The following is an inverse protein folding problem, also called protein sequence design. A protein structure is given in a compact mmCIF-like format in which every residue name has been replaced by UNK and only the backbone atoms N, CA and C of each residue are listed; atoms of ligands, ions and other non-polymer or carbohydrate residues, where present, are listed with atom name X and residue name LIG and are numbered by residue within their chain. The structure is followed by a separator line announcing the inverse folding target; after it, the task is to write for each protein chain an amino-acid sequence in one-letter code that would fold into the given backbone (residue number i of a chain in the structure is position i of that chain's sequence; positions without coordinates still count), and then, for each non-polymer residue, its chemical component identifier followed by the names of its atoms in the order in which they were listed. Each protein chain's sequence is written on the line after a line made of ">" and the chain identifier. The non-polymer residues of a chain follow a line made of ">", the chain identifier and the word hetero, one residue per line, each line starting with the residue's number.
data_IF_506763168548
#
_entry.id   IF_506763168548
#
_cell.length_a   1.000
_cell.length_b   1.000
_cell.length_c   1.000
_cell.angle_alpha   90.00
_cell.angle_beta   90.00
_cell.angle_gamma   90.00
#
_symmetry.space_group_name_H-M   'P 1'
#
loop_
_entity.id
_entity.type
_entity.pdbx_description
1 polymer ?
#
# COMPACT_ATOMS: atom_id res chain seq x y z
N UNK A 1 8.47 5.98 -36.64
CA UNK A 1 7.48 5.75 -37.62
C UNK A 1 6.56 4.55 -37.10
N UNK A 2 5.59 4.53 -37.14
CA UNK A 2 3.96 3.75 -37.62
C UNK A 2 4.05 1.78 -36.79
N UNK A 3 4.42 2.24 -35.72
CA UNK A 3 4.10 1.32 -34.77
C UNK A 3 2.77 1.07 -34.30
N UNK A 4 1.41 0.39 -35.18
CA UNK A 4 0.32 0.64 -34.80
C UNK A 4 -0.18 -0.60 -33.93
N UNK A 5 -0.39 -0.37 -32.97
CA UNK A 5 -1.05 -1.46 -31.91
C UNK A 5 -2.05 -1.79 -31.70
N UNK A 6 -3.20 -1.21 -32.68
CA UNK A 6 -4.60 -1.36 -32.65
C UNK A 6 -4.68 -2.89 -33.57
N UNK A 7 -4.15 -3.36 -34.57
CA UNK A 7 -4.46 -4.61 -34.92
C UNK A 7 -3.67 -6.01 -34.10
N UNK A 8 -3.14 -5.55 -33.32
CA UNK A 8 -2.25 -6.53 -32.11
C UNK A 8 -3.44 -6.63 -31.08
N UNK A 9 -3.68 -5.56 -30.43
CA UNK A 9 -4.76 -5.45 -29.63
C UNK A 9 -6.58 -6.46 -30.59
N UNK A 10 -6.65 -6.21 -31.55
CA UNK A 10 -7.41 -6.44 -31.80
C UNK A 10 -7.39 -8.30 -32.15
N UNK A 11 -6.33 -8.80 -32.26
CA UNK A 11 -5.86 -9.91 -32.63
C UNK A 11 -5.71 -11.05 -31.11
N UNK A 12 -5.23 -10.26 -30.41
CA UNK A 12 -4.86 -10.81 -29.01
C UNK A 12 -6.06 -10.50 -28.29
N UNK A 13 -7.68 -9.72 -28.43
CA UNK A 13 -8.15 -10.05 -27.95
C UNK A 13 -9.24 -11.38 -28.61
N UNK A 14 -9.77 -11.30 -29.94
CA UNK A 14 -10.36 -12.22 -30.46
C UNK A 14 -9.70 -13.38 -30.37
N UNK A 15 -8.50 -13.85 -30.65
CA UNK A 15 -7.82 -15.11 -30.01
C UNK A 15 -8.31 -15.65 -28.55
N UNK A 16 -8.17 -14.66 -27.40
CA UNK A 16 -8.38 -14.77 -26.10
C UNK A 16 -10.08 -15.31 -26.23
N UNK A 17 -10.67 -14.54 -26.95
CA UNK A 17 -12.50 -14.46 -26.87
C UNK A 17 -12.33 -16.15 -27.92
N UNK A 18 -11.58 -16.49 -28.74
CA UNK A 18 -11.81 -17.41 -29.48
C UNK A 18 -11.61 -18.66 -28.56
N UNK A 19 -10.57 -18.54 -28.27
CA UNK A 19 -9.99 -19.81 -27.31
C UNK A 19 -10.97 -20.17 -26.34
N UNK A 20 -11.15 -19.61 -25.52
CA UNK A 20 -12.86 -19.58 -24.48
C UNK A 20 -14.21 -19.87 -25.05
N UNK A 21 -14.34 -19.33 -26.64
CA UNK A 21 -15.50 -19.95 -27.08
C UNK A 21 -15.42 -21.60 -27.90
N UNK A 22 -14.36 -22.21 -28.05
CA UNK A 22 -14.35 -23.22 -29.57
C UNK A 22 -14.57 -24.52 -28.43
N UNK A 23 -15.21 -23.93 -27.19
CA UNK A 23 -15.62 -25.33 -25.74
C UNK A 23 -17.00 -25.73 -25.52
N UNK A 24 -18.12 -24.55 -25.75
CA UNK A 24 -19.00 -25.14 -25.88
C UNK A 24 -19.48 -26.47 -26.26
N UNK A 25 -18.25 -27.03 -27.58
CA UNK A 25 -18.64 -27.81 -28.15
C UNK A 25 -18.06 -29.38 -28.81
N UNK A 26 -16.80 -29.56 -27.76
CA UNK A 26 -16.20 -30.38 -27.88
C UNK A 26 -15.11 -31.00 -27.12
N UNK A 27 -14.94 -32.39 -27.14
CA UNK A 27 -14.04 -33.16 -25.91
C UNK A 27 -12.59 -32.93 -25.88
N UNK A 28 -12.28 -31.87 -25.95
CA UNK A 28 -10.76 -31.28 -24.91
C UNK A 28 -10.90 -31.09 -23.94
N UNK A 29 -10.42 -31.69 -22.55
CA UNK A 29 -10.10 -31.99 -21.09
C UNK A 29 -9.93 -30.55 -20.66
N UNK A 30 -11.12 -30.40 -19.77
CA UNK A 30 -11.17 -29.39 -18.75
C UNK A 30 -9.38 -28.43 -17.98
N UNK A 31 -8.54 -29.31 -18.13
CA UNK A 31 -6.65 -29.07 -17.94
C UNK A 31 -6.42 -28.07 -19.15
N UNK A 32 -6.51 -27.93 -20.03
CA UNK A 32 -6.11 -27.25 -21.24
C UNK A 32 -6.96 -25.81 -21.45
N UNK A 33 -7.99 -25.26 -20.70
CA UNK A 33 -8.99 -24.61 -20.48
C UNK A 33 -8.18 -23.37 -19.56
N UNK A 34 -7.30 -24.28 -18.59
CA UNK A 34 -7.04 -23.60 -17.48
C UNK A 34 -5.85 -23.00 -17.78
N UNK A 35 -4.90 -23.18 -18.89
CA UNK A 35 -3.56 -22.96 -19.11
C UNK A 35 -3.95 -21.48 -20.11
N UNK A 36 -4.96 -21.37 -21.05
CA UNK A 36 -5.41 -20.10 -21.66
C UNK A 36 -5.22 -18.50 -21.09
N UNK A 37 -6.08 -18.68 -19.74
CA UNK A 37 -5.51 -17.59 -18.78
C UNK A 37 -3.88 -17.24 -18.51
N UNK A 38 -3.63 -18.29 -18.48
CA UNK A 38 -2.23 -18.21 -17.66
C UNK A 38 -1.04 -17.72 -19.16
N UNK A 39 -1.14 -18.71 -20.01
CA UNK A 39 -0.36 -18.35 -21.25
C UNK A 39 -0.62 -16.95 -21.56
N UNK A 40 -1.66 -16.42 -22.16
CA UNK A 40 -1.88 -15.23 -22.35
C UNK A 40 -1.53 -13.91 -21.66
N UNK A 41 -1.51 -14.34 -20.25
CA UNK A 41 -1.27 -13.44 -19.34
C UNK A 41 0.68 -13.11 -19.14
N UNK A 42 0.71 -14.82 -19.41
CA UNK A 42 2.36 -14.51 -19.58
C UNK A 42 3.00 -13.81 -20.68
N UNK A 43 2.35 -14.17 -22.16
CA UNK A 43 2.37 -13.26 -22.91
C UNK A 43 2.09 -11.87 -23.04
N UNK A 44 0.91 -11.32 -22.17
CA UNK A 44 1.01 -9.71 -22.07
C UNK A 44 2.42 -9.35 -21.49
N UNK A 45 2.78 -10.19 -20.16
CA UNK A 45 3.88 -10.16 -19.20
C UNK A 45 5.37 -9.66 -19.95
N UNK A 46 5.04 -10.12 -21.19
CA UNK A 46 6.74 -9.92 -22.20
C UNK A 46 6.35 -8.68 -23.14
N UNK A 47 5.10 -8.40 -23.21
CA UNK A 47 4.52 -7.49 -24.14
C UNK A 47 4.18 -5.66 -23.55
N UNK A 48 4.97 -5.98 -21.36
CA UNK A 48 5.01 -5.08 -20.62
C UNK A 48 5.59 -3.95 -21.63
N UNK A 49 4.52 -2.89 -20.55
CA UNK A 49 4.81 -1.24 -21.41
C UNK A 49 6.41 -0.76 -21.30
N UNK A 50 6.96 -1.24 -20.11
CA UNK A 50 8.71 -0.95 -19.71
C UNK A 50 9.38 -1.94 -20.46
N UNK A 51 9.09 -2.65 -21.29
CA UNK A 51 9.98 -3.24 -22.93
C UNK A 51 9.37 -2.81 -24.30
N UNK A 52 7.74 -2.56 -24.44
CA UNK A 52 7.66 -2.32 -25.82
C UNK A 52 6.08 -1.22 -25.20
N UNK A 53 7.12 0.77 -25.21
CA UNK A 53 6.62 1.52 -24.82
C UNK A 53 5.46 2.02 -25.63
N UNK A 54 5.70 1.54 -26.79
CA UNK A 54 4.79 1.77 -28.34
C UNK A 54 2.98 1.24 -27.63
N UNK A 55 3.32 -0.30 -27.02
CA UNK A 55 2.13 -0.65 -26.54
C UNK A 55 1.06 0.00 -25.33
N UNK A 56 1.65 0.60 -24.59
CA UNK A 56 1.11 1.01 -23.43
C UNK A 56 -0.45 1.59 -23.79
N UNK A 57 -0.96 1.91 -24.37
CA UNK A 57 -2.64 2.62 -23.86
C UNK A 57 -3.16 1.01 -24.53
N UNK A 58 -2.31 0.48 -25.17
CA UNK A 58 -3.37 -0.81 -25.51
C UNK A 58 -3.08 -1.94 -24.70
N UNK A 59 -1.87 -2.21 -23.91
CA UNK A 59 -1.96 -2.84 -22.52
C UNK A 59 -3.25 -2.73 -21.83
N UNK A 60 -3.27 -1.08 -21.70
CA UNK A 60 -4.22 -0.83 -20.68
C UNK A 60 -5.34 -1.00 -20.81
N UNK A 61 -6.23 -0.68 -22.31
CA UNK A 61 -7.02 -1.47 -22.38
C UNK A 61 -7.51 -2.65 -22.52
N UNK A 62 -6.71 -3.80 -22.90
CA UNK A 62 -6.53 -5.26 -22.31
C UNK A 62 -7.20 -5.59 -21.30
N UNK A 63 -6.34 -4.87 -20.09
CA UNK A 63 -6.42 -5.03 -18.89
C UNK A 63 -7.70 -4.11 -18.29
N UNK A 64 -8.40 -3.20 -19.34
CA UNK A 64 -9.57 -2.94 -18.95
C UNK A 64 -11.15 -3.73 -19.53
N UNK A 65 -10.49 -4.57 -20.16
CA UNK A 65 -11.75 -5.61 -21.16
C UNK A 65 -12.54 -6.67 -20.01
N UNK A 66 -13.77 -6.27 -19.68
CA UNK A 66 -14.75 -6.78 -18.86
C UNK A 66 -14.65 -8.71 -19.17
N UNK A 67 -14.59 -9.13 -20.22
CA UNK A 67 -14.13 -10.41 -20.57
C UNK A 67 -12.94 -11.17 -20.61
N UNK A 68 -11.84 -10.15 -20.44
CA UNK A 68 -10.18 -10.60 -19.30
C UNK A 68 -10.45 -10.28 -18.06
N UNK A 69 -10.90 -9.36 -17.41
CA UNK A 69 -11.25 -8.95 -15.91
C UNK A 69 -11.96 -10.10 -15.78
N UNK A 70 -13.30 -10.18 -15.59
CA UNK A 70 -14.16 -11.75 -15.69
C UNK A 70 -13.33 -13.18 -15.81
N UNK A 71 -12.35 -13.10 -16.57
CA UNK A 71 -11.91 -14.43 -16.89
C UNK A 71 -11.18 -15.30 -15.91
N UNK A 72 -10.28 -13.53 -15.64
CA UNK A 72 -9.04 -13.55 -14.47
C UNK A 72 -9.41 -13.48 -12.95
N UNK A 73 -10.55 -12.89 -12.79
CA UNK A 73 -10.46 -12.93 -11.13
C UNK A 73 -12.31 -13.24 -11.00
N UNK A 74 -13.36 -13.61 -11.80
CA UNK A 74 -14.26 -13.90 -11.60
C UNK A 74 -14.49 -15.44 -10.83
N UNK A 75 -13.40 -16.35 -11.46
CA UNK A 75 -12.63 -17.91 -11.47
C UNK A 75 -11.68 -17.30 -10.27
N UNK A 76 -12.12 -18.04 -9.40
CA UNK A 76 -11.32 -18.05 -8.34
C UNK A 76 -10.14 -19.13 -8.27
N UNK A 77 -9.40 -19.22 -9.05
CA UNK A 77 -8.33 -19.76 -9.30
C UNK A 77 -7.28 -19.14 -9.41
N UNK A 78 -6.34 -19.05 -8.25
CA UNK A 78 -5.74 -17.96 -7.70
C UNK A 78 -4.43 -17.95 -8.40
N UNK A 79 -4.08 -18.80 -9.64
CA UNK A 79 -2.76 -18.73 -10.28
C UNK A 79 -3.37 -17.21 -11.73
N UNK A 80 -4.74 -17.13 -11.66
CA UNK A 80 -4.94 -16.41 -12.69
C UNK A 80 -4.89 -14.32 -11.97
N UNK A 81 -5.57 -14.95 -11.05
CA UNK A 81 -5.49 -13.63 -9.89
C UNK A 81 -3.80 -13.07 -9.66
N UNK A 82 -3.06 -14.03 -9.24
CA UNK A 82 -1.48 -13.73 -9.33
C UNK A 82 -0.84 -13.62 -10.72
N UNK A 83 -1.58 -13.74 -12.38
CA UNK A 83 -0.98 -13.24 -13.03
C UNK A 83 -1.61 -12.17 -12.94
N UNK A 84 -2.94 -11.67 -13.12
CA UNK A 84 -3.43 -10.10 -13.29
C UNK A 84 -2.54 -9.28 -12.35
N UNK A 85 -2.50 -9.54 -11.07
CA UNK A 85 -1.62 -8.69 -10.09
C UNK A 85 -0.26 -8.38 -10.62
N UNK A 86 0.52 -9.10 -11.58
CA UNK A 86 1.87 -9.01 -12.05
C UNK A 86 1.43 -7.88 -13.03
N UNK A 87 0.14 -8.17 -14.05
CA UNK A 87 0.14 -7.59 -15.08
C UNK A 87 -0.10 -5.84 -14.67
N UNK A 88 -0.84 -6.09 -13.62
CA UNK A 88 -1.47 -4.85 -12.86
C UNK A 88 0.42 -3.84 -12.75
N UNK A 89 0.85 -4.43 -11.69
CA UNK A 89 1.94 -4.14 -11.13
C UNK A 89 3.65 -3.50 -12.37
N UNK A 90 2.92 -4.36 -13.53
CA UNK A 90 4.07 -3.81 -14.77
C UNK A 90 3.87 -2.62 -15.36
N UNK A 91 2.14 -2.38 -15.72
CA UNK A 91 2.07 -0.88 -16.11
C UNK A 91 1.94 -0.23 -15.05
N UNK A 92 1.72 -0.53 -13.22
CA UNK A 92 2.06 0.72 -12.66
C UNK A 92 3.74 1.06 -12.86
N UNK A 93 4.16 0.17 -12.52
CA UNK A 93 5.76 0.59 -12.55
C UNK A 93 6.05 1.33 -13.82
N UNK A 94 5.85 0.77 -15.20
CA UNK A 94 6.08 2.02 -16.25
C UNK A 94 5.10 3.26 -15.93
N UNK A 95 4.36 3.46 -15.31
CA UNK A 95 3.52 4.99 -15.36
C UNK A 95 3.76 5.50 -14.32
N UNK A 96 4.52 5.21 -12.92
CA UNK A 96 4.79 5.44 -12.11
C UNK A 96 6.29 6.56 -12.73
N UNK A 97 7.63 5.74 -13.53
CA UNK A 97 8.36 6.23 -13.96
C UNK A 97 8.71 7.67 -14.60
N UNK A 98 7.29 7.80 -15.34
CA UNK A 98 7.01 8.40 -16.61
C UNK A 98 6.77 9.37 -16.12
N UNK A 99 5.77 9.36 -14.43
CA UNK A 99 5.17 10.52 -13.78
C UNK A 99 6.51 11.10 -12.56
N UNK A 100 7.75 10.65 -12.57
CA UNK A 100 8.95 10.91 -12.46
C UNK A 100 9.82 11.81 -13.09
N UNK A 101 9.28 11.36 -14.01
CA UNK A 101 10.67 11.72 -15.49
C UNK A 101 10.11 13.10 -16.06
N UNK A 102 8.53 13.40 -15.75
CA UNK A 102 8.34 14.51 -16.51
C UNK A 102 7.06 15.31 -16.04
N UNK A 103 7.60 16.66 -16.09
CA UNK A 103 6.42 18.16 -15.75
C UNK A 103 5.73 17.71 -17.03
N UNK A 104 4.16 17.79 -16.86
CA UNK A 104 3.22 17.76 -17.92
C UNK A 104 3.27 18.06 -18.98
N UNK A 105 2.82 16.79 -19.85
CA UNK A 105 2.65 16.10 -20.96
C UNK A 105 1.15 16.20 -21.12
N UNK A 106 0.09 16.36 -21.66
CA UNK A 106 -1.63 16.32 -21.58
C UNK A 106 -1.61 14.30 -22.18
N UNK A 107 -0.06 14.14 -23.04
CA UNK A 107 -0.61 12.55 -23.47
C UNK A 107 -0.38 11.52 -21.70
N UNK A 108 0.36 11.69 -20.60
CA UNK A 108 0.42 11.38 -20.00
C UNK A 108 -0.18 11.44 -18.68
N UNK A 109 -0.97 12.49 -18.61
CA UNK A 109 -1.82 12.87 -17.86
C UNK A 109 -2.89 12.18 -18.30
N UNK A 110 -3.06 11.82 -19.19
CA UNK A 110 -4.20 10.49 -20.08
C UNK A 110 -4.07 9.33 -19.67
N UNK A 111 -2.38 9.04 -19.37
CA UNK A 111 -2.40 7.33 -19.27
C UNK A 111 -2.54 6.87 -17.36
N UNK A 112 -2.23 8.46 -17.17
CA UNK A 112 -2.22 7.94 -15.45
C UNK A 112 -3.39 8.15 -15.07
N UNK A 113 -4.66 8.79 -16.19
CA UNK A 113 -5.91 8.88 -15.39
C UNK A 113 -6.63 7.61 -16.07
N UNK A 114 -6.31 7.01 -16.86
CA UNK A 114 -6.53 5.78 -17.35
C UNK A 114 -6.12 4.67 -16.63
N UNK A 115 -4.82 4.69 -16.22
CA UNK A 115 -4.88 4.14 -14.93
C UNK A 115 -5.09 3.72 -13.25
N UNK A 116 -5.35 5.17 -13.63
CA UNK A 116 -6.43 5.35 -11.88
C UNK A 116 -7.89 4.63 -11.96
N UNK A 117 -8.65 5.31 -13.46
CA UNK A 117 -9.62 4.63 -13.67
C UNK A 117 -9.66 2.96 -13.57
N UNK A 118 -8.73 2.55 -14.14
CA UNK A 118 -8.45 1.12 -14.03
C UNK A 118 -8.43 0.43 -12.66
N UNK A 119 -7.76 0.99 -11.67
CA UNK A 119 -7.63 0.80 -10.49
C UNK A 119 -8.53 1.05 -9.62
N UNK A 120 -9.66 1.99 -9.61
CA UNK A 120 -10.51 2.85 -9.17
C UNK A 120 -11.58 1.49 -9.56
N UNK A 121 -12.14 1.31 -10.95
CA UNK A 121 -12.68 0.42 -11.33
C UNK A 121 -12.40 -1.33 -10.78
N UNK A 122 -11.63 -2.08 -10.43
CA UNK A 122 -11.06 -3.01 -9.75
C UNK A 122 -11.06 -2.57 -8.33
N UNK A 123 -11.19 -1.65 -7.79
CA UNK A 123 -11.20 -1.42 -6.36
C UNK A 123 -12.72 -1.72 -5.91
N UNK A 124 -13.21 -1.09 -6.90
CA UNK A 124 -15.14 -0.59 -6.85
C UNK A 124 -15.75 -2.49 -6.70
N UNK A 125 -15.45 -2.91 -8.14
CA UNK A 125 -15.93 -4.52 -8.74
C UNK A 125 -15.02 -5.60 -7.99
N UNK A 126 -13.93 -5.71 -7.60
CA UNK A 126 -13.39 -6.68 -7.53
C UNK A 126 -12.44 -6.22 -5.90
N UNK A 127 -13.19 -5.64 -4.91
CA UNK A 127 -12.12 -5.34 -3.75
C UNK A 127 -11.62 -6.66 -3.26
N UNK A 128 -12.37 -7.59 -2.57
CA UNK A 128 -11.77 -9.14 -2.52
C UNK A 128 -10.39 -9.63 -3.00
N UNK A 129 -10.25 -9.76 -4.22
CA UNK A 129 -8.97 -9.10 -4.82
C UNK A 129 -7.76 -7.89 -4.84
N UNK A 130 -8.42 -7.14 -4.32
CA UNK A 130 -7.43 -5.80 -3.95
C UNK A 130 -7.11 -6.12 -2.50
N UNK A 131 -7.87 -6.28 -2.08
CA UNK A 131 -7.82 -7.00 -0.74
C UNK A 131 -6.80 -8.33 -0.05
N UNK A 132 -6.13 -8.82 -1.41
CA UNK A 132 -5.70 -10.39 -0.95
C UNK A 132 -4.33 -9.90 -1.26
N UNK A 133 -3.78 -8.63 -2.26
CA UNK A 133 -3.03 -8.36 -3.10
C UNK A 133 -2.97 -7.11 -2.39
N UNK A 134 -3.01 -6.48 -0.93
CA UNK A 134 -2.72 -5.11 -1.05
C UNK A 134 -1.63 -4.91 -0.68
N UNK A 135 -1.53 -5.91 0.09
CA UNK A 135 1.00 -5.79 0.86
C UNK A 135 1.47 -5.40 -0.84
N UNK A 136 1.19 -6.61 -1.20
CA UNK A 136 2.04 -6.57 -2.56
C UNK A 136 2.01 -5.41 -3.48
N UNK A 137 0.48 -4.90 -3.78
CA UNK A 137 0.58 -3.79 -4.48
C UNK A 137 1.27 -2.71 -3.62
N UNK A 138 1.30 -2.28 -2.54
CA UNK A 138 2.00 -1.46 -1.71
C UNK A 138 2.97 -1.41 -1.71
N UNK A 139 4.05 -2.56 -1.78
CA UNK A 139 5.23 -2.78 -2.20
C UNK A 139 6.00 -1.93 -3.41
N UNK A 140 4.64 -2.21 -4.67
CA UNK A 140 5.48 -1.31 -5.62
C UNK A 140 4.73 -0.31 -6.34
N UNK A 141 3.55 -0.04 -5.93
CA UNK A 141 3.07 1.55 -5.87
C UNK A 141 3.87 2.29 -5.17
N UNK A 142 5.01 3.41 -5.78
CA UNK A 142 5.54 4.21 -5.24
C UNK A 142 5.01 5.11 -4.29
N UNK A 143 5.79 5.49 -3.48
CA UNK A 143 5.19 6.10 -2.17
C UNK A 143 4.34 7.64 -2.21
N UNK A 144 4.80 8.17 -3.71
CA UNK A 144 4.35 9.63 -4.36
C UNK A 144 2.71 9.44 -4.95
N UNK A 145 2.88 8.27 -4.67
CA UNK A 145 1.31 8.16 -5.55
C UNK A 145 0.27 7.81 -4.69
N UNK A 146 -0.13 8.66 -3.65
CA UNK A 146 -0.63 8.66 -2.85
C UNK A 146 -2.63 8.32 -3.17
N UNK A 147 -3.08 8.76 -4.68
CA UNK A 147 -4.30 8.53 -5.25
C UNK A 147 -4.34 7.09 -5.65
N UNK A 148 -3.43 6.38 -6.10
CA UNK A 148 -3.58 4.91 -5.96
C UNK A 148 -3.44 4.10 -4.97
N UNK A 149 -2.26 4.48 -4.09
CA UNK A 149 -2.01 3.64 -3.06
C UNK A 149 -3.37 3.97 -2.01
N UNK A 150 -4.33 4.93 -1.94
CA UNK A 150 -5.39 4.83 -1.27
C UNK A 150 -6.60 4.05 -1.48
N UNK A 151 -6.36 3.96 -3.14
CA UNK A 151 -7.68 3.28 -3.94
C UNK A 151 -7.82 1.51 -3.06
N UNK A 152 -6.01 1.30 -3.02
CA UNK A 152 -6.02 0.12 -2.81
C UNK A 152 -6.13 0.02 -0.81
N UNK A 153 -5.54 0.55 -0.07
CA UNK A 153 -5.76 0.70 1.21
C UNK A 153 -7.21 1.07 1.98
N UNK A 154 -8.06 1.55 1.07
CA UNK A 154 -9.37 1.79 1.46
C UNK A 154 -10.61 0.32 0.44
N UNK A 155 -9.81 -0.58 0.33
CA UNK A 155 -10.31 -1.38 -0.34
C UNK A 155 -11.02 -1.94 1.05
N UNK A 156 -11.95 -3.27 0.60
CA UNK A 156 -12.85 -3.45 1.71
C UNK A 156 -13.89 -4.84 1.64
N UNK A 157 -13.58 -6.17 2.19
CA UNK A 157 -14.30 -7.22 2.02
C UNK A 157 -15.86 -6.94 2.10
N UNK A 158 -16.30 -6.34 2.63
CA UNK A 158 -17.94 -5.38 2.89
C UNK A 158 -18.01 -3.75 2.36
N UNK A 159 -19.01 -3.82 1.75
CA UNK A 159 -19.11 -2.45 0.86
C UNK A 159 -20.53 -1.77 2.11
N UNK A 160 -20.99 -2.94 2.34
CA UNK A 160 -22.42 -2.11 3.14
C UNK A 160 -22.15 -1.65 4.58
N UNK A 161 -21.33 -2.51 4.99
CA UNK A 161 -21.29 -1.79 6.80
C UNK A 161 -20.11 -0.93 6.54
N UNK A 162 -20.35 0.85 6.18
CA UNK A 162 -19.94 1.68 6.79
C UNK A 162 -20.33 2.19 8.30
N UNK A 163 -20.86 1.17 8.88
CA UNK A 163 -21.30 0.98 10.47
C UNK A 163 -20.10 1.21 11.76
N UNK A 164 -18.82 1.05 11.06
CA UNK A 164 -17.88 0.71 12.48
C UNK A 164 -17.24 2.43 12.06
N UNK A 165 -17.62 3.43 10.83
CA UNK A 165 -16.74 4.22 11.38
C UNK A 165 -17.28 5.29 12.24
N UNK A 166 -18.54 5.30 12.68
CA UNK A 166 -19.01 6.05 13.22
C UNK A 166 -18.83 5.61 15.54
N UNK A 167 -18.35 4.23 15.15
CA UNK A 167 -17.78 3.92 16.37
C UNK A 167 -16.50 4.63 16.82
N UNK A 168 -16.48 5.34 17.96
CA UNK A 168 -15.23 5.97 18.01
C UNK A 168 -14.70 4.95 18.90
N UNK A 169 -15.29 4.05 19.46
CA UNK A 169 -14.20 2.78 20.73
C UNK A 169 -13.64 1.80 19.52
N UNK A 170 -14.01 1.86 18.25
CA UNK A 170 -13.79 0.56 17.30
C UNK A 170 -12.33 0.01 17.75
N UNK A 171 -11.33 0.64 18.01
CA UNK A 171 -10.24 0.49 18.03
C UNK A 171 -9.67 -0.06 19.40
N UNK A 172 -10.48 0.17 20.29
CA UNK A 172 -10.56 -0.50 21.73
C UNK A 172 -10.90 -1.97 21.78
N UNK A 173 -12.22 -2.32 20.65
CA UNK A 173 -12.07 -3.72 21.44
C UNK A 173 -10.96 -4.65 21.23
N UNK A 174 -11.58 -5.80 21.58
CA UNK A 174 -10.89 -7.39 21.94
C UNK A 174 -10.25 -7.27 20.56
N UNK A 175 -9.08 -7.86 20.44
CA UNK A 175 -8.47 -8.61 18.80
C UNK A 175 -9.26 -9.56 18.69
N UNK A 176 -9.33 -10.40 19.40
CA UNK A 176 -10.46 -11.39 18.90
C UNK A 176 -11.48 -11.55 18.51
N UNK A 177 -11.78 -10.42 18.21
CA UNK A 177 -13.18 -10.23 17.75
C UNK A 177 -13.18 -9.65 16.35
N UNK A 178 -11.80 -9.30 15.94
CA UNK A 178 -11.61 -8.82 14.55
C UNK A 178 -10.82 -9.71 13.76
N UNK A 179 -11.48 -9.36 12.48
CA UNK A 179 -10.61 -10.79 11.28
C UNK A 179 -9.25 -10.61 11.17
N UNK A 180 -8.77 -11.85 11.03
CA UNK A 180 -7.38 -11.74 10.45
C UNK A 180 -7.22 -11.01 8.50
N UNK A 181 -6.12 -10.19 8.33
CA UNK A 181 -6.21 -10.06 6.81
C UNK A 181 -5.95 -11.61 5.83
N UNK A 182 -6.20 -11.68 4.59
CA UNK A 182 -6.03 -12.54 4.19
C UNK A 182 -5.41 -12.76 3.20
N UNK A 183 -4.81 -13.67 2.06
CA UNK A 183 -3.95 -13.33 1.11
C UNK A 183 -2.43 -13.30 1.73
N UNK A 184 -1.60 -12.39 0.20
CA UNK A 184 -0.28 -12.34 0.12
C UNK A 184 0.27 -11.78 1.09
N UNK A 185 -0.48 -11.24 2.51
CA UNK A 185 0.24 -10.34 3.19
C UNK A 185 0.87 -11.46 4.72
N UNK A 186 -0.15 -12.21 4.61
CA UNK A 186 0.46 -13.56 5.66
C UNK A 186 1.43 -14.47 5.46
N UNK A 187 1.85 -14.55 4.30
CA UNK A 187 3.29 -15.38 4.04
C UNK A 187 4.08 -14.32 4.02
N UNK A 188 4.01 -13.48 4.60
CA UNK A 188 5.79 -12.15 4.88
C UNK A 188 6.72 -13.09 5.55
N UNK A 189 6.56 -13.93 6.30
CA UNK A 189 7.41 -14.21 6.97
C UNK A 189 8.34 -15.74 5.86
N UNK A 190 7.43 -15.87 4.74
CA UNK A 190 8.09 -17.11 4.15
C UNK A 190 9.23 -16.20 2.93
N UNK A 191 8.75 -15.24 3.08
CA UNK A 191 9.60 -14.28 2.16
C UNK A 191 10.93 -13.53 2.25
N UNK A 192 10.83 -13.58 4.01
CA UNK A 192 12.10 -13.04 4.52
C UNK A 192 13.42 -14.10 4.35
N UNK A 193 15.27 -13.56 3.96
CA UNK A 193 15.59 -14.55 4.26
C UNK A 193 15.86 -15.49 5.11
N UNK A 194 16.52 -16.25 4.89
CA UNK A 194 16.25 -17.44 6.41
C UNK A 194 17.37 -16.96 7.07
N UNK A 195 18.51 -16.70 7.10
CA UNK A 195 19.26 -15.90 7.99
C UNK A 195 18.80 -14.67 9.03
N UNK A 196 18.25 -14.14 7.97
CA UNK A 196 17.34 -12.66 8.62
C UNK A 196 16.05 -13.82 9.56
N UNK A 197 15.26 -14.25 9.41
CA UNK A 197 14.11 -14.61 9.77
C UNK A 197 14.61 -15.81 11.27
N UNK A 198 15.73 -16.88 11.24
CA UNK A 198 16.15 -17.48 12.19
C UNK A 198 16.65 -16.22 13.04
N UNK A 199 17.57 -15.39 13.09
CA UNK A 199 17.84 -14.87 13.96
C UNK A 199 17.04 -13.30 14.93
N UNK A 200 15.67 -13.28 13.84
CA UNK A 200 14.87 -12.15 14.46
C UNK A 200 14.44 -13.14 15.83
N UNK A 201 13.71 -14.78 15.43
CA UNK A 201 12.68 -15.86 15.99
C UNK A 201 13.88 -15.63 17.01
N UNK A 202 15.34 -16.33 16.87
CA UNK A 202 16.45 -15.84 17.98
C UNK A 202 16.31 -15.02 18.96
N UNK A 203 16.41 -14.01 18.19
CA UNK A 203 16.30 -12.37 19.18
C UNK A 203 15.12 -12.78 20.34
N UNK A 204 13.87 -12.81 19.26
CA UNK A 204 12.41 -12.50 19.98
C UNK A 204 12.58 -13.44 21.22
N UNK A 205 13.00 -15.22 20.90
CA UNK A 205 12.72 -16.19 22.03
C UNK A 205 14.60 -16.22 23.01
N UNK A 206 14.92 -15.69 22.60
CA UNK A 206 16.07 -15.92 23.37
C UNK A 206 17.32 -14.41 24.02
N UNK A 207 16.76 -13.38 23.35
CA UNK A 207 17.33 -12.34 23.30
C UNK A 207 18.70 -11.99 22.54
N UNK A 208 19.18 -13.11 21.78
CA UNK A 208 20.29 -13.70 21.19
C UNK A 208 20.56 -13.00 19.38
N UNK A 209 20.92 -12.15 18.80
CA UNK A 209 22.50 -11.73 19.13
C UNK A 209 21.90 -10.37 19.81
N UNK A 210 23.50 -10.22 20.93
CA UNK A 210 23.08 -8.94 22.03
C UNK A 210 22.82 -7.65 21.24
N UNK A 211 23.41 -7.67 20.17
CA UNK A 211 23.91 -6.77 18.92
C UNK A 211 22.75 -6.45 18.09
N UNK A 212 21.51 -7.10 18.00
CA UNK A 212 20.67 -7.62 16.54
C UNK A 212 20.36 -6.25 16.68
N UNK A 213 19.78 -5.65 17.18
CA UNK A 213 19.08 -4.12 17.19
C UNK A 213 20.19 -3.15 15.99
N UNK A 214 21.57 -2.99 16.65
CA UNK A 214 22.25 -2.19 16.31
C UNK A 214 22.75 -2.96 14.41
N UNK A 215 22.61 -4.13 14.47
CA UNK A 215 23.25 -4.48 13.25
C UNK A 215 21.80 -4.48 12.22
N UNK A 216 21.01 -4.24 12.79
CA UNK A 216 19.32 -4.21 11.48
C UNK A 216 20.00 -3.53 10.58
N UNK A 217 19.49 -2.43 10.64
CA UNK A 217 19.71 -1.50 9.73
C UNK A 217 20.65 -1.58 8.63
N UNK A 218 21.33 -2.10 9.15
CA UNK A 218 22.87 -2.73 8.19
C UNK A 218 22.32 -4.05 7.52
N UNK A 219 21.89 -4.64 8.07
CA UNK A 219 21.04 -5.80 7.31
C UNK A 219 20.18 -5.48 6.60
N UNK A 220 19.60 -4.64 6.10
CA UNK A 220 18.55 -4.27 5.63
C UNK A 220 19.06 -3.00 4.03
N UNK A 221 20.48 -2.84 4.57
CA UNK A 221 20.80 -1.91 3.52
C UNK A 221 21.06 -2.24 2.04
N UNK A 222 20.98 -1.95 1.10
CA UNK A 222 21.60 -2.02 -0.11
C UNK A 222 22.98 -2.02 -0.12
N UNK A 223 23.96 -2.55 -0.26
CA UNK A 223 25.56 -2.11 -0.08
C UNK A 223 26.30 -2.57 -1.71
N UNK A 224 26.80 -1.52 -2.03
CA UNK A 224 27.40 -1.92 -3.47
C UNK A 224 28.10 -3.42 -3.40
N UNK A 225 27.83 -4.66 -3.12
CA UNK A 225 28.22 -5.47 -2.75
C UNK A 225 26.87 -6.49 -2.68
N UNK A 226 27.16 -7.30 -4.31
CA UNK A 226 25.42 -8.14 -4.20
C UNK A 226 24.60 -7.82 -5.29
N UNK A 227 24.96 -6.63 -6.25
CA UNK A 227 23.88 -6.89 -7.32
C UNK A 227 24.13 -8.25 -8.04
N UNK A 228 25.06 -8.73 -8.18
CA UNK A 228 26.32 -9.91 -8.95
C UNK A 228 25.95 -11.63 -8.10
N UNK A 229 25.33 -11.10 -6.65
CA UNK A 229 25.74 -12.16 -5.55
C UNK A 229 24.18 -13.00 -5.25
N UNK A 230 22.75 -12.35 -5.48
CA UNK A 230 21.65 -12.61 -4.86
C UNK A 230 20.86 -12.87 -6.10
N UNK A 231 21.11 -12.37 -7.58
CA UNK A 231 20.34 -12.89 -8.23
C UNK A 231 20.69 -14.25 -8.96
N UNK A 232 20.81 -15.39 -7.16
CA UNK A 232 20.89 -16.50 -7.15
C UNK A 232 19.87 -17.35 -7.14
N UNK A 233 19.23 -18.22 -8.10
CA UNK A 233 18.09 -18.89 -8.35
C UNK A 233 17.62 -19.85 -7.14
N UNK A 234 18.10 -19.57 -5.79
CA UNK A 234 17.74 -20.42 -4.73
C UNK A 234 17.12 -19.98 -3.41
N UNK A 235 16.14 -18.30 -4.18
CA UNK A 235 15.30 -18.16 -3.38
C UNK A 235 13.75 -18.77 -3.75
N UNK A 236 13.73 -18.82 -5.16
CA UNK A 236 12.58 -19.33 -5.77
C UNK A 236 12.68 -20.87 -5.42
N UNK A 237 13.90 -21.22 -5.34
CA UNK A 237 13.89 -23.03 -4.98
C UNK A 237 13.56 -23.22 -4.14
N UNK A 238 13.47 -22.85 -2.69
CA UNK A 238 12.30 -22.99 -1.42
C UNK A 238 11.06 -23.38 -1.57
N UNK A 239 10.66 -21.78 -2.57
CA UNK A 239 8.88 -21.97 -2.82
C UNK A 239 8.64 -22.80 -3.75
N UNK A 240 9.50 -22.93 -4.51
CA UNK A 240 9.11 -24.98 -5.40
C UNK A 240 9.70 -25.80 -4.63
N UNK A 241 10.67 -25.97 -4.02
CA UNK A 241 10.63 -27.40 -3.49
C UNK A 241 9.50 -27.35 -2.59
N UNK A 242 8.79 -26.42 -1.93
CA UNK A 242 7.35 -26.75 -0.88
C UNK A 242 6.27 -27.14 -2.40
N UNK A 243 6.35 -26.45 -3.09
CA UNK A 243 5.40 -26.48 -4.45
C UNK A 243 5.01 -27.83 -5.26
N UNK A 244 5.72 -28.81 -5.21
CA UNK A 244 6.21 -30.09 -5.85
C UNK A 244 4.98 -30.80 -6.13
N UNK A 245 3.84 -29.55 -6.84
CA UNK A 245 3.02 -30.90 -7.51
C UNK A 245 2.12 -29.54 -8.36
N UNK A 246 2.59 -29.26 -9.65
CA UNK A 246 2.14 -28.87 -10.63
C UNK A 246 3.35 -28.25 -11.33
N UNK A 247 4.25 -28.85 -12.47
CA UNK A 247 5.12 -28.70 -13.10
C UNK A 247 5.25 -27.45 -14.12
N UNK A 248 4.33 -26.75 -14.72
CA UNK A 248 3.80 -25.92 -15.78
C UNK A 248 3.42 -24.71 -15.33
N UNK A 249 2.87 -24.34 -14.12
CA UNK A 249 2.35 -22.92 -13.42
C UNK A 249 3.65 -22.85 -12.89
N UNK A 250 4.99 -23.30 -12.53
CA UNK A 250 5.51 -22.76 -11.83
C UNK A 250 6.88 -22.20 -12.64
N UNK A 251 6.62 -22.43 -13.48
CA UNK A 251 7.70 -21.81 -14.71
C UNK A 251 7.38 -20.59 -15.60
N UNK A 252 6.10 -20.54 -15.61
CA UNK A 252 6.15 -18.70 -15.82
C UNK A 252 5.95 -17.73 -15.16
N UNK A 253 5.49 -18.55 -13.74
CA UNK A 253 5.89 -17.54 -12.49
C UNK A 253 7.43 -17.27 -12.20
N UNK A 254 8.22 -18.52 -12.87
CA UNK A 254 9.50 -18.33 -12.86
C UNK A 254 10.09 -17.24 -13.50
N UNK A 255 9.54 -17.37 -14.89
CA UNK A 255 10.09 -16.35 -15.67
C UNK A 255 9.91 -14.90 -15.66
N UNK A 256 8.61 -14.86 -14.51
CA UNK A 256 7.87 -13.39 -14.47
C UNK A 256 8.75 -12.92 -13.07
N UNK A 257 8.94 -13.85 -12.88
CA UNK A 257 9.54 -12.99 -11.10
C UNK A 257 11.16 -13.20 -11.73
N UNK A 258 11.46 -13.93 -12.03
CA UNK A 258 13.11 -13.57 -12.80
C UNK A 258 13.34 -12.16 -13.29
N UNK A 259 12.12 -11.85 -14.07
CA UNK A 259 11.72 -10.72 -15.34
C UNK A 259 11.76 -9.06 -14.25
N UNK A 260 10.97 -9.48 -13.44
CA UNK A 260 11.01 -8.60 -12.31
C UNK A 260 11.72 -8.18 -11.38
N UNK A 261 12.79 -9.61 -11.03
CA UNK A 261 13.89 -9.04 -10.47
C UNK A 261 14.83 -7.80 -10.90
N UNK A 262 14.47 -7.66 -12.19
CA UNK A 262 15.27 -5.89 -13.18
C UNK A 262 14.89 -5.02 -12.16
N UNK A 263 14.18 -5.12 -10.77
CA UNK A 263 13.49 -3.64 -10.28
C UNK A 263 14.63 -2.49 -10.11
N UNK A 264 16.13 -2.57 -10.30
CA UNK A 264 16.84 -1.58 -10.31
C UNK A 264 16.36 -0.47 -11.30
N UNK A 265 15.56 -0.58 -12.51
CA UNK A 265 15.58 1.20 -13.33
C UNK A 265 14.38 2.02 -13.13
N UNK A 266 14.07 1.88 -11.61
CA UNK A 266 12.48 2.61 -11.26
C UNK A 266 12.51 3.53 -9.78
N UNK A 267 13.58 4.66 -10.00
CA UNK A 267 13.15 6.01 -9.50
C UNK A 267 12.65 5.76 -7.89
N UNK A 268 13.07 4.51 -7.34
CA UNK A 268 13.31 5.10 -5.66
C UNK A 268 14.04 4.38 -5.09
N UNK A 269 15.16 3.63 -5.98
CA UNK A 269 15.87 2.75 -5.20
C UNK A 269 17.61 3.52 -5.10
N UNK A 270 17.37 4.82 -6.02
CA UNK A 270 18.65 5.94 -6.35
C UNK A 270 18.83 6.97 -4.75
N UNK A 271 17.50 7.13 -3.93
CA UNK A 271 17.84 7.85 -3.06
C UNK A 271 17.63 7.03 -1.78
N UNK A 272 17.27 5.57 -1.48
CA UNK A 272 17.19 4.83 -0.45
C UNK A 272 18.11 3.94 -0.22
N UNK A 273 19.32 3.71 0.57
CA UNK A 273 20.28 2.47 0.67
C UNK A 273 20.04 1.22 1.30
N UNK A 274 18.33 1.43 1.12
CA UNK A 274 17.72 -0.42 1.44
C UNK A 274 16.75 -0.90 0.82
N UNK A 275 16.57 -2.11 1.03
CA UNK A 275 16.01 -3.29 0.27
C UNK A 275 13.75 -2.77 1.27
N UNK A 276 13.47 -2.16 -0.02
CA UNK A 276 12.02 -1.40 0.27
C UNK A 276 11.53 -2.77 1.26
N UNK A 277 10.77 -3.72 0.17
CA UNK A 277 10.17 -5.05 -0.07
C UNK A 277 10.46 -5.41 1.03
N UNK A 278 11.52 -6.12 1.30
CA UNK A 278 12.44 -6.96 2.24
C UNK A 278 12.00 -5.52 3.98
N UNK A 279 11.94 -4.64 4.05
CA UNK A 279 11.71 -4.00 5.28
C UNK A 279 10.25 -4.09 5.78
N UNK A 280 9.51 -3.99 4.23
CA UNK A 280 8.02 -4.59 4.43
C UNK A 280 7.81 -5.19 4.88
N UNK A 281 8.24 -6.35 4.20
CA UNK A 281 7.57 -7.84 4.86
C UNK A 281 8.54 -7.94 5.79
N UNK A 282 9.65 -7.37 6.60
CA UNK A 282 10.00 -7.77 8.17
C UNK A 282 9.01 -7.05 8.87
N UNK A 283 8.42 -6.04 8.87
CA UNK A 283 7.52 -5.04 9.42
C UNK A 283 5.95 -5.92 9.38
N UNK A 284 6.03 -6.43 8.56
CA UNK A 284 4.38 -6.96 8.37
C UNK A 284 4.77 -8.46 9.05
N UNK A 285 5.80 -9.32 9.16
CA UNK A 285 6.13 -10.50 10.08
C UNK A 285 6.07 -10.07 10.94
N UNK A 286 7.11 -9.11 11.83
CA UNK A 286 7.17 -8.58 13.03
C UNK A 286 5.68 -8.62 13.59
N UNK A 287 4.70 -7.98 13.04
CA UNK A 287 3.33 -7.62 12.97
C UNK A 287 2.52 -8.96 13.26
N UNK A 288 2.95 -9.70 12.26
CA UNK A 288 2.41 -11.14 12.62
C UNK A 288 2.64 -11.76 13.90
N UNK A 289 3.85 -12.37 14.52
CA UNK A 289 4.30 -12.46 15.50
C UNK A 289 3.64 -11.70 16.89
N UNK A 290 3.49 -10.72 16.57
CA UNK A 290 2.97 -9.61 17.89
C UNK A 290 1.39 -9.88 17.77
N UNK A 291 1.15 -9.95 17.01
CA UNK A 291 -0.36 -10.13 16.60
C UNK A 291 -0.78 -11.56 17.43
N UNK A 292 -0.17 -12.86 17.13
CA UNK A 292 0.04 -13.97 17.62
C UNK A 292 -0.18 -13.83 19.58
N UNK A 293 1.02 -13.67 19.31
CA UNK A 293 1.64 -13.26 21.16
C UNK A 293 0.40 -12.65 21.72
N UNK A 294 -0.24 -11.70 21.27
CA UNK A 294 -1.71 -10.72 21.90
C UNK A 294 -2.21 -11.62 22.15
N UNK A 295 -3.11 -12.76 21.55
CA UNK A 295 -3.98 -13.25 21.33
C UNK A 295 -3.85 -14.44 22.44
N UNK A 296 -2.23 -14.60 22.52
CA UNK A 296 -1.83 -16.16 23.57
C UNK A 296 -1.80 -15.52 24.90
N UNK A 297 -2.03 -14.64 25.20
CA UNK A 297 -2.02 -13.42 26.62
C UNK A 297 -3.16 -12.95 26.78
N UNK A 298 -4.43 -12.81 26.37
CA UNK A 298 -5.67 -13.06 26.76
C UNK A 298 -5.93 -11.37 26.22
N UNK A 299 -5.05 -10.07 26.39
CA UNK A 299 -5.42 -9.04 26.56
C UNK A 299 -5.94 -7.64 25.58
N UNK A 300 -6.50 -7.43 25.81
CA UNK A 300 -6.92 -5.56 25.01
C UNK A 300 -5.30 -5.66 24.40
N UNK A 301 -4.92 -5.20 23.59
CA UNK A 301 -3.67 -4.53 22.95
C UNK A 301 -3.91 -3.00 23.63
N UNK A 302 -3.26 -3.12 24.69
CA UNK A 302 -3.34 -1.60 25.52
C UNK A 302 -2.17 -1.10 26.04
N UNK A 303 -1.68 0.23 25.99
CA UNK A 303 -0.78 0.43 26.04
C UNK A 303 0.69 -0.34 26.88
N UNK A 304 0.50 -0.67 28.27
CA UNK A 304 1.27 -1.45 28.85
C UNK A 304 1.46 -3.09 27.90
N UNK A 305 0.63 -3.70 27.29
CA UNK A 305 1.37 -4.72 26.02
C UNK A 305 2.31 -4.05 25.16
N UNK A 306 2.02 -3.07 24.68
CA UNK A 306 3.07 -1.95 23.46
C UNK A 306 4.15 -2.22 23.79
N UNK A 307 4.21 -1.72 24.99
CA UNK A 307 5.96 -1.70 25.93
C UNK A 307 6.52 -3.13 26.29
N UNK A 308 5.84 -4.33 26.16
CA UNK A 308 6.47 -5.81 26.41
C UNK A 308 6.65 -6.57 25.22
N UNK A 309 6.15 -5.78 24.01
CA UNK A 309 6.16 -6.41 23.17
C UNK A 309 7.92 -6.22 22.31
N UNK A 310 8.35 -7.49 21.77
CA UNK A 310 9.32 -7.16 20.77
C UNK A 310 9.31 -6.17 20.03
N UNK A 311 8.40 -5.86 18.87
CA UNK A 311 7.98 -5.02 18.18
C UNK A 311 8.94 -3.19 18.27
N UNK A 312 8.09 -2.42 19.73
CA UNK A 312 8.49 -1.37 19.77
C UNK A 312 9.81 -1.74 19.88
N UNK A 313 11.06 -1.97 20.59
CA UNK A 313 12.30 -1.95 20.74
C UNK A 313 13.00 -2.29 19.06
N UNK A 314 12.31 -3.44 18.13
CA UNK A 314 13.12 -3.10 16.92
C UNK A 314 12.55 -2.15 16.21
N UNK A 315 11.15 -1.47 15.74
CA UNK A 315 11.09 -0.32 15.20
C UNK A 315 11.50 0.77 15.36
N UNK A 316 11.93 1.07 16.82
CA UNK A 316 12.57 2.25 17.27
C UNK A 316 14.16 2.20 16.59
N UNK A 317 14.79 0.88 16.77
CA UNK A 317 16.03 0.30 16.39
C UNK A 317 16.17 0.90 14.83
N UNK A 318 15.28 0.25 13.99
CA UNK A 318 14.89 0.99 12.65
C UNK A 318 14.46 2.25 12.44
N UNK A 319 13.80 2.71 13.29
CA UNK A 319 13.34 4.47 12.84
C UNK A 319 14.58 5.20 13.32
N UNK A 320 15.53 5.04 14.15
CA UNK A 320 16.88 5.30 14.51
C UNK A 320 18.18 5.65 13.52
N UNK A 321 17.75 4.27 13.21
CA UNK A 321 19.12 3.92 12.42
C UNK A 321 19.02 3.70 10.71
N UNK A 322 17.79 4.44 9.84
CA UNK A 322 17.38 4.18 8.92
C UNK A 322 17.48 5.64 8.38
N UNK A 323 17.90 6.70 9.49
CA UNK A 323 18.20 8.12 9.15
C UNK A 323 16.59 8.39 8.06
N UNK A 324 16.22 10.01 8.22
CA UNK A 324 14.83 10.48 7.69
C UNK A 324 13.87 9.91 6.62
N UNK A 325 14.56 9.82 5.54
CA UNK A 325 14.25 9.19 4.76
C UNK A 325 13.39 7.69 4.62
N UNK A 326 15.04 6.34 5.82
CA UNK A 326 13.80 5.42 6.29
C UNK A 326 12.93 5.40 6.94
N UNK A 327 13.18 6.78 7.98
CA UNK A 327 12.13 6.61 8.62
C UNK A 327 10.88 7.18 8.21
N UNK A 328 10.43 7.74 7.34
CA UNK A 328 9.15 7.97 6.61
C UNK A 328 9.14 6.88 5.91
N UNK A 329 9.77 5.92 5.53
CA UNK A 329 9.06 5.16 4.53
C UNK A 329 8.87 3.67 5.63
N UNK A 330 9.66 3.89 6.68
CA UNK A 330 9.02 2.91 7.92
C UNK A 330 7.69 3.46 8.29
N UNK A 331 7.38 4.45 8.26
CA UNK A 331 6.12 5.26 8.96
C UNK A 331 4.94 4.76 7.58
N UNK A 332 5.37 4.90 6.60
CA UNK A 332 4.74 4.83 5.29
C UNK A 332 4.26 3.21 5.17
N UNK A 333 4.65 2.31 5.63
CA UNK A 333 4.63 0.60 5.26
C UNK A 333 3.90 0.69 6.44
N UNK A 334 4.03 1.10 7.64
CA UNK A 334 2.79 0.87 9.04
C UNK A 334 1.57 1.68 8.29
N UNK A 335 1.44 2.68 8.02
CA UNK A 335 0.33 3.18 7.31
C UNK A 335 -0.31 2.86 6.26
N UNK A 336 0.03 2.07 5.33
CA UNK A 336 -0.26 1.17 4.01
C UNK A 336 -1.20 -0.15 5.08
N UNK A 337 -0.94 -0.36 6.42
CA UNK A 337 -1.76 -0.97 6.72
C UNK A 337 -2.81 -1.04 7.75
N UNK A 338 -2.91 -0.05 7.44
CA UNK A 338 -4.28 1.10 8.21
C UNK A 338 -5.60 1.31 7.10
N UNK A 339 -5.70 -0.15 6.65
CA UNK A 339 -7.20 -0.74 5.85
C UNK A 339 -8.55 -0.86 7.07
N UNK A 340 -9.20 -1.49 6.48
CA UNK A 340 -10.38 -2.14 7.05
C UNK A 340 -10.04 -2.30 8.38
N UNK A 341 -10.91 -2.14 9.37
CA UNK A 341 -11.11 -3.11 10.31
C UNK A 341 -10.42 -4.51 10.81
N UNK A 342 -9.39 -4.47 11.00
CA UNK A 342 -9.04 -6.32 10.98
C UNK A 342 -7.70 -6.13 12.30
N UNK A 343 -6.79 -7.41 12.38
CA UNK A 343 -6.09 -7.27 13.81
C UNK A 343 -4.75 -6.61 13.50
N UNK A 344 -4.21 -6.40 12.12
CA UNK A 344 -3.31 -5.66 11.43
C UNK A 344 -3.19 -4.35 11.84
N UNK A 345 -4.56 -3.81 10.88
CA UNK A 345 -5.09 -2.55 11.35
C UNK A 345 -5.12 -2.00 12.62
N UNK A 346 -6.03 -2.79 13.50
CA UNK A 346 -5.77 -2.39 15.22
C UNK A 346 -3.84 -2.43 15.68
N UNK A 347 -3.43 -3.20 15.13
CA UNK A 347 -2.23 -3.46 15.79
C UNK A 347 -1.24 -2.12 15.52
N UNK A 348 -1.25 -1.96 13.86
CA UNK A 348 -0.47 -0.45 13.33
C UNK A 348 -0.92 0.36 14.04
N UNK A 349 -2.38 0.45 13.66
CA UNK A 349 -2.95 1.65 14.60
C UNK A 349 -2.09 2.13 16.08
N UNK A 350 -1.77 0.84 16.80
CA UNK A 350 -1.61 1.23 18.67
C UNK A 350 -0.28 1.74 18.27
N UNK A 351 0.67 0.48 17.59
CA UNK A 351 1.79 0.77 17.21
C UNK A 351 2.36 2.51 16.75
N UNK A 352 1.59 3.12 16.11
CA UNK A 352 1.99 4.39 15.39
C UNK A 352 1.39 5.23 17.03
N UNK A 353 0.17 4.74 17.27
CA UNK A 353 -0.40 6.06 18.49
C UNK A 353 1.09 5.85 20.15
N UNK A 354 1.42 4.46 19.89
CA UNK A 354 2.39 4.63 21.08
C UNK A 354 3.99 5.61 20.45
N UNK A 355 4.19 5.07 18.99
CA UNK A 355 5.39 5.83 18.87
C UNK A 355 5.21 7.27 19.21
N UNK A 356 3.99 7.57 18.23
CA UNK A 356 3.46 9.15 18.14
C UNK A 356 3.64 9.99 19.77
N UNK A 357 3.30 9.26 21.04
CA UNK A 357 3.02 9.30 22.24
C UNK A 357 4.66 9.16 23.00
N UNK A 358 5.76 8.54 22.86
CA UNK A 358 7.14 8.37 23.31
C UNK A 358 7.64 9.42 22.16
N UNK A 359 7.59 10.17 21.20
CA UNK A 359 7.88 10.86 20.58
C UNK A 359 7.85 12.25 20.83
N UNK A 360 7.33 12.80 21.98
CA UNK A 360 7.13 14.05 22.60
C UNK A 360 7.92 15.09 22.55
N UNK A 361 9.33 14.30 22.43
CA UNK A 361 10.35 15.58 22.83
C UNK A 361 10.92 15.36 20.78
N UNK A 362 10.70 14.46 20.04
CA UNK A 362 10.83 14.20 18.86
C UNK A 362 9.91 14.92 17.74
N UNK A 363 9.89 16.58 17.74
CA UNK A 363 9.15 17.34 16.67
C UNK A 363 8.92 16.42 15.14
N UNK A 364 10.24 15.91 15.35
CA UNK A 364 9.95 15.57 13.62
C UNK A 364 9.65 14.30 13.18
N UNK A 365 9.52 13.10 13.95
CA UNK A 365 9.02 11.94 13.95
C UNK A 365 7.58 11.84 14.34
N UNK A 366 7.08 13.11 15.27
CA UNK A 366 5.68 13.14 15.06
C UNK A 366 5.05 13.94 14.04
N UNK A 367 5.41 14.85 12.83
CA UNK A 367 5.46 15.11 11.92
C UNK A 367 5.26 14.21 10.98
N UNK A 368 6.20 13.52 10.68
CA UNK A 368 6.05 12.33 10.15
C UNK A 368 4.71 11.73 9.46
N UNK A 369 4.88 10.80 10.94
CA UNK A 369 3.37 10.50 11.36
C UNK A 369 2.41 10.82 10.96
N UNK A 370 2.00 13.01 11.23
CA UNK A 370 1.04 12.76 10.81
C UNK A 370 1.01 13.31 9.40
N UNK A 371 2.14 13.93 8.67
CA UNK A 371 2.30 13.76 7.09
C UNK A 371 1.72 12.91 6.64
N UNK A 372 2.03 11.29 6.79
CA UNK A 372 1.92 10.21 5.77
C UNK A 372 0.62 10.13 5.83
N UNK A 373 0.04 10.18 7.77
CA UNK A 373 -1.59 10.28 7.64
C UNK A 373 -2.46 11.20 6.92
N UNK A 374 -1.86 11.89 6.91
CA UNK A 374 -2.49 13.08 5.64
C UNK A 374 -2.54 13.40 4.40
N UNK A 375 -1.16 13.00 4.13
CA UNK A 375 -1.40 12.97 2.20
C UNK A 375 -2.15 11.77 1.76
N UNK A 376 -2.66 10.72 2.60
CA UNK A 376 -3.49 10.20 2.58
C UNK A 376 -4.71 10.48 2.26
N UNK A 377 -5.35 11.73 3.38
CA UNK A 377 -6.69 12.06 3.71
C UNK A 377 -6.88 13.15 2.35
N UNK A 378 -5.95 13.92 1.46
CA UNK A 378 -6.29 14.69 0.92
C UNK A 378 -5.94 14.32 -0.31
N UNK A 379 -6.18 13.08 -0.66
CA UNK A 379 -6.58 12.95 -2.13
C UNK A 379 -7.70 12.82 -2.04
N UNK A 380 -8.46 12.08 -3.56
CA UNK A 380 -9.54 12.06 -3.87
C UNK A 380 -10.05 10.67 -2.95
N UNK A 381 -11.80 10.82 -2.48
CA UNK A 381 -12.11 9.38 -2.04
C UNK A 381 -12.02 8.06 -3.09
N UNK A 382 -11.70 7.15 -2.25
CA UNK A 382 -12.72 6.65 -1.19
C UNK A 382 -11.43 7.06 -0.04
N UNK A 383 -12.21 6.99 0.74
CA UNK A 383 -10.41 7.28 2.69
C UNK A 383 -10.97 5.69 2.72
N UNK A 384 -9.83 5.22 3.07
CA UNK A 384 -9.37 4.39 4.79
C UNK A 384 -10.40 4.19 5.71
N UNK A 385 -11.07 3.16 6.20
CA UNK A 385 -11.00 3.38 7.40
C UNK A 385 -10.04 3.75 8.35
N UNK A 386 -8.96 2.79 8.34
CA UNK A 386 -8.19 2.75 9.49
C UNK A 386 -7.26 3.71 9.84
N UNK A 387 -7.09 4.87 8.60
CA UNK A 387 -6.32 6.26 8.37
C UNK A 387 -7.43 6.89 9.43
N UNK A 388 -8.29 7.17 8.78
CA UNK A 388 -9.21 7.61 9.73
C UNK A 388 -9.73 7.59 11.16
N UNK A 389 -9.96 6.37 11.34
CA UNK A 389 -9.80 5.91 12.94
C UNK A 389 -8.95 6.22 13.98
N UNK A 390 -7.28 6.45 13.39
CA UNK A 390 -6.15 6.29 13.43
C UNK A 390 -5.99 7.71 13.90
N UNK A 391 -6.55 8.45 12.76
CA UNK A 391 -5.81 9.90 12.97
C UNK A 391 -6.92 10.57 14.03
N UNK A 392 -8.55 10.20 14.19
CA UNK A 392 -9.23 10.39 14.98
C UNK A 392 -9.11 10.23 16.62
N UNK A 393 -8.66 9.13 16.57
CA UNK A 393 -7.67 8.66 17.97
C UNK A 393 -6.30 9.87 18.69
N UNK A 394 -5.39 9.70 17.40
CA UNK A 394 -4.54 11.13 17.79
C UNK A 394 -5.13 12.16 18.27
N UNK A 395 -6.36 12.65 17.47
CA UNK A 395 -6.32 14.11 17.67
C UNK A 395 -7.73 13.89 19.34
N UNK A 396 -7.89 12.75 20.06
CA UNK A 396 -8.31 12.77 21.17
C UNK A 396 -7.30 12.65 21.80
N UNK A 397 -6.65 12.11 21.84
CA UNK A 397 -5.23 12.09 22.63
C UNK A 397 -4.06 12.95 23.07
N UNK A 398 -3.83 13.32 21.90
CA UNK A 398 -2.64 14.65 21.79
C UNK A 398 -3.50 16.40 21.81
N UNK A 399 -4.84 16.61 21.24
CA UNK A 399 -5.13 17.72 20.85
C UNK A 399 -4.28 17.93 19.37
N UNK A 400 -4.31 19.54 19.11
CA UNK A 400 -3.85 19.82 18.48
C UNK A 400 -1.99 20.57 18.48
N UNK A 401 -1.85 19.91 19.33
CA UNK A 401 0.30 20.42 19.62
C UNK A 401 0.91 20.10 18.53
N UNK A 402 0.71 20.21 17.25
CA UNK A 402 0.88 20.08 16.32
C UNK A 402 1.22 21.60 15.51
N UNK A 403 2.35 22.42 15.44
CA UNK A 403 2.42 23.22 14.64
C UNK A 403 1.99 23.45 13.22
N UNK A 404 0.44 24.16 12.52
CA UNK A 404 -0.15 23.83 11.44
C UNK A 404 0.70 24.22 10.68
N UNK A 405 1.41 25.08 10.93
CA UNK A 405 2.27 25.79 9.75
C UNK A 405 3.87 24.57 8.96
N UNK A 406 4.00 23.76 9.72
CA UNK A 406 4.65 22.83 9.17
C UNK A 406 3.98 21.73 8.36
N UNK A 407 2.75 21.43 8.12
CA UNK A 407 2.06 20.50 7.24
C UNK A 407 2.40 21.10 5.70
N UNK A 408 2.30 20.18 4.93
CA UNK A 408 2.25 20.46 3.39
C UNK A 408 1.94 20.65 2.15
N UNK A 409 0.19 21.16 3.12
CA UNK A 409 -0.57 21.96 2.35
C UNK A 409 -1.64 23.07 3.07
N UNK A 410 -2.45 23.65 1.85
CA UNK A 410 -2.85 24.67 2.32
C UNK A 410 -3.75 25.06 3.28
N UNK A 411 -3.90 25.51 4.10
CA UNK A 411 -4.69 25.55 5.13
C UNK A 411 -6.32 25.33 5.57
N UNK A 412 -6.62 25.63 4.32
CA UNK A 412 -8.52 25.59 3.84
C UNK A 412 -8.78 23.85 3.80
N UNK A 413 -7.60 23.31 2.82
CA UNK A 413 -7.98 21.63 2.61
C UNK A 413 -7.70 20.81 3.92
N UNK A 414 -6.76 21.54 4.27
CA UNK A 414 -6.63 20.92 5.95
C UNK A 414 -7.92 20.97 7.36
N UNK A 415 -8.37 22.35 6.57
CA UNK A 415 -9.70 22.80 7.69
C UNK A 415 -10.54 21.71 7.29
N UNK A 416 -11.07 21.40 5.69
CA UNK A 416 -11.82 20.80 5.40
C UNK A 416 -11.97 19.05 5.36
N UNK A 417 -10.83 19.00 5.46
CA UNK A 417 -10.52 17.29 5.79
C UNK A 417 -10.84 17.05 7.34
N UNK A 418 -9.68 18.26 7.94
CA UNK A 418 -10.76 18.08 9.29
C UNK A 418 -11.80 18.87 9.73
N UNK A 419 -12.47 19.44 9.44
CA UNK A 419 -13.99 19.76 9.70
C UNK A 419 -15.00 18.10 9.40
N UNK A 420 -14.78 17.73 8.22
CA UNK A 420 -15.09 16.14 8.01
C UNK A 420 -14.77 15.25 8.79
N UNK A 421 -13.44 14.81 9.45
CA UNK A 421 -13.14 13.92 10.44
C UNK A 421 -13.51 14.38 12.19
N UNK A 422 -14.10 15.89 11.70
CA UNK A 422 -14.70 16.47 13.52
C UNK A 422 -15.75 16.03 13.28
N UNK A 423 -17.04 16.52 12.42
CA UNK A 423 -18.25 16.61 11.93
C UNK A 423 -18.29 15.01 12.48
N UNK A 424 -17.65 13.80 12.13
CA UNK A 424 -18.17 12.35 11.35
C UNK A 424 -17.48 11.80 13.08
N UNK A 425 -16.62 11.91 13.64
CA UNK A 425 -15.97 11.26 14.51
C UNK A 425 -15.29 11.70 16.06
N UNK A 426 -15.98 13.06 16.52
CA UNK A 426 -15.65 13.78 17.42
C UNK A 426 -17.13 14.53 17.80
N UNK A 427 -17.37 13.42 19.01
CA UNK A 427 -19.18 13.93 19.45
C UNK A 427 -19.10 15.66 20.12
N UNK A 428 -17.57 16.07 20.14
CA UNK A 428 -17.84 17.31 21.36
C UNK A 428 -17.38 18.53 20.76
N UNK A 429 -17.80 19.23 20.00
CA UNK A 429 -17.41 20.58 19.22
C UNK A 429 -16.68 21.67 20.08
N UNK A 430 -16.77 21.85 21.45
CA UNK A 430 -15.90 22.18 22.64
C UNK A 430 -14.56 22.30 22.70
N UNK A 431 -14.22 21.13 22.40
CA UNK A 431 -12.33 20.62 22.23
C UNK A 431 -11.59 21.03 21.12
N UNK A 432 -12.42 21.87 20.24
CA UNK A 432 -11.56 22.60 18.97
C UNK A 432 -11.14 24.04 19.63
N UNK A 433 -9.34 24.23 19.37
CA UNK A 433 -8.53 25.26 19.55
C UNK A 433 -9.38 26.32 19.01
N UNK A 434 -9.96 27.19 19.15
CA UNK A 434 -10.23 28.46 18.89
C UNK A 434 -9.01 29.41 17.23
N UNK A 435 -8.04 29.05 17.96
CA UNK A 435 -6.84 29.19 16.83
C UNK A 435 -6.94 28.88 15.60
N UNK A 436 -7.97 27.67 15.30
CA UNK A 436 -8.52 27.29 13.88
C UNK A 436 -9.27 28.48 13.52
N UNK A 437 -10.04 29.29 13.91
CA UNK A 437 -11.36 29.94 13.39
C UNK A 437 -11.02 31.14 13.37
N UNK A 438 -9.76 31.82 13.75
CA UNK A 438 -9.47 33.22 13.88
C UNK A 438 -9.45 33.42 12.26
N UNK A 439 -10.49 33.68 11.49
CA UNK A 439 -10.30 34.72 10.38
C UNK A 439 -9.63 35.84 10.30
N UNK A 440 -8.32 36.22 9.63
CA UNK A 440 -8.46 37.72 9.32
C UNK A 440 -9.76 38.47 9.36
N UNK A 441 -9.68 39.53 10.52
CA UNK A 441 -10.45 40.70 10.73
C UNK A 441 -9.35 41.87 10.35
N UNK A 442 -9.49 41.98 9.07
CA UNK A 442 -8.40 42.98 8.65
C UNK A 442 -9.05 43.36 7.31
N UNK A 443 -10.35 43.93 7.37
CA UNK A 443 -10.66 45.13 6.03
C UNK A 443 -11.87 45.77 6.52
N UNK A 444 -11.36 46.46 7.91
CA UNK A 444 -12.47 47.95 8.14
C UNK A 444 -12.17 48.82 7.06
N UNK A 445 -12.64 48.95 5.80
CA UNK A 445 -12.80 49.54 4.71
C UNK A 445 -13.88 50.69 5.28
N UNK A 446 -13.10 51.65 6.45
CA UNK A 446 -14.20 52.99 6.47
C UNK A 446 -14.60 53.47 5.01
N UNK A 447 -16.01 53.18 4.81
CA UNK A 447 -16.65 54.12 4.36
C UNK A 447 -17.07 55.61 4.93
N UNK A 448 -16.93 56.41 4.41
CA UNK A 448 -17.05 58.05 5.01
C UNK A 448 -17.83 57.98 3.56
N UNK A 449 -19.42 58.71 4.37
CA UNK A 449 -20.10 59.42 3.72
C UNK A 449 -19.52 60.70 3.43
N UNK A 450 -19.52 60.92 1.84
CA UNK A 450 -18.73 62.53 1.27
C UNK A 450 -20.04 63.56 1.79
N UNK A 451 -19.82 64.51 2.93
CA UNK A 451 -20.71 65.46 2.93
C UNK A 451 -20.34 66.33 1.07
N UNK A 452 -21.28 66.56 0.18
CA UNK A 452 -21.11 67.62 -0.74
C UNK A 452 -23.07 68.18 -0.53
N UNK A 453 -23.07 69.27 -0.26
CA UNK A 453 -24.06 70.32 0.33
C UNK A 453 -23.68 71.38 -1.21
N UNK A 454 -24.64 71.15 -2.28
CA UNK A 454 -25.24 72.33 -2.86
C UNK A 454 -24.26 72.96 -4.15
N UNK A 455 -24.88 72.98 -5.38
CA UNK A 455 -24.89 74.29 -6.09
C UNK A 455 -23.19 74.14 -6.94
#
# INVERSE_FOLDING_TARGET
>A
EEFNPLPVKYILIKLFKTLLKTQEDSTFGSTFIDHVPIAFGYFLHLLRPSRVPAFQVVFLEILEDDVFIKRMLDIAIPAYHNVYAQLLVDVTKHVNVLAQSLVTHNSLTNLYQSLYDLWNKLSCLYPTFICEFAHYFSNFISIPLFSLRNLVISARYDQTSLSWVLDTDALERRLDLLPDPTGYVMDAGNRLPPPLKSAVESYISLGTPINFLEDLPHMFQARDSIAHLFQSPTKMMVIAAKLRSKALFDKALYYAAVNSQNVADYGFTNSVPYIPEMVSDFLVYLCIISVENCQYLGDYVGEGLMTRLPFIPIAKSLLKGMGNAGQYFIISCMVSHLRYLNKHTKFFAQCLLHIFKLASEDGNLRCDIVRCLFEYLFTKEPKSEGILMTCAQIFRNFGWTLDINELPKPAEDLERVVKNIFVIYIPDPQTVPETVFSESSDSSKTLTPNEEKRE
#
